data_IF_384018077292
#
_entry.id   IF_384018077292
#
_cell.length_a   1.000
_cell.length_b   1.000
_cell.length_c   1.000
_cell.angle_alpha   90.00
_cell.angle_beta   90.00
_cell.angle_gamma   90.00
#
_symmetry.space_group_name_H-M   'P 1'
#
loop_
_entity.id
_entity.type
_entity.pdbx_description
1 polymer ?
#
# COMPACT_ATOMS: atom_id res chain seq x y z
N UNK A 1 -2.62 -11.72 15.92
CA UNK A 1 -1.90 -12.18 14.60
C UNK A 1 -2.32 -10.96 13.75
N UNK A 2 -1.28 -10.35 13.21
CA UNK A 2 -1.94 -9.62 12.03
C UNK A 2 -1.24 -10.54 11.11
N UNK A 3 -2.49 -10.97 10.14
CA UNK A 3 -2.67 -11.77 8.58
C UNK A 3 -2.18 -10.36 7.85
N UNK A 4 -0.52 -10.28 7.14
CA UNK A 4 -0.59 -9.46 6.28
C UNK A 4 -1.61 -9.52 5.16
N UNK A 5 -2.69 -9.07 4.51
CA UNK A 5 -3.02 -9.24 3.41
C UNK A 5 -1.96 -9.44 1.72
N UNK A 6 -2.35 -10.54 1.16
CA UNK A 6 -1.30 -11.04 -0.04
C UNK A 6 -1.66 -9.77 -1.00
N UNK A 7 -0.64 -9.01 -1.39
CA UNK A 7 -0.34 -7.81 -1.89
C UNK A 7 -0.96 -8.43 -3.46
N UNK A 8 -0.59 -9.15 -3.68
CA UNK A 8 -1.41 -9.98 -5.21
C UNK A 8 -2.58 -10.14 -5.05
N UNK A 9 -3.21 -10.08 -4.07
CA UNK A 9 -4.83 -10.11 -4.03
C UNK A 9 -5.46 -9.14 -4.73
N UNK A 10 -6.53 -9.03 -6.02
CA UNK A 10 -7.41 -8.28 -6.44
C UNK A 10 -7.81 -7.77 -5.86
N UNK A 11 -8.91 -8.32 -4.80
CA UNK A 11 -9.48 -7.63 -4.31
C UNK A 11 -9.23 -6.92 -3.00
N UNK A 12 -7.97 -6.65 -2.80
CA UNK A 12 -7.04 -6.28 -1.64
C UNK A 12 -7.94 -4.32 -1.70
N UNK A 13 -8.11 -3.98 -1.11
CA UNK A 13 -8.32 -2.42 -0.92
C UNK A 13 -7.15 -1.37 -0.52
N UNK A 14 -7.12 -0.18 -0.97
CA UNK A 14 -6.12 0.49 -0.68
C UNK A 14 -6.36 1.03 0.94
N UNK A 15 -7.47 0.77 1.59
CA UNK A 15 -7.56 1.28 2.97
C UNK A 15 -7.16 -0.48 3.74
N UNK A 16 -7.20 -1.70 3.17
CA UNK A 16 -7.10 -2.77 4.07
C UNK A 16 -5.34 -2.82 4.00
N UNK A 17 -4.94 -2.69 2.76
CA UNK A 17 -3.37 -2.38 2.30
C UNK A 17 -2.68 -1.26 3.41
N UNK A 18 -2.80 -0.11 3.28
CA UNK A 18 -2.45 0.97 4.59
C UNK A 18 -2.69 0.68 6.10
N UNK A 19 -4.08 0.05 6.29
CA UNK A 19 -4.18 -0.86 7.65
C UNK A 19 -3.25 -1.51 7.88
N UNK A 20 -2.63 -2.80 6.96
CA UNK A 20 -1.92 -3.94 7.48
C UNK A 20 -0.56 -3.38 7.12
N UNK A 21 -0.37 -2.28 6.26
CA UNK A 21 1.00 -1.83 6.26
C UNK A 21 1.07 0.00 5.69
N UNK A 22 1.45 1.22 6.51
CA UNK A 22 1.21 2.07 6.31
C UNK A 22 2.56 2.81 5.45
N UNK A 23 3.56 2.15 5.83
CA UNK A 23 4.77 1.92 4.57
C UNK A 23 3.95 2.26 3.21
N UNK A 24 2.95 1.26 3.00
CA UNK A 24 2.38 1.20 1.26
C UNK A 24 2.13 2.29 1.01
N UNK A 25 2.19 3.35 2.02
CA UNK A 25 1.15 4.81 1.12
C UNK A 25 2.43 5.65 0.80
N UNK A 26 3.91 5.27 1.08
CA UNK A 26 4.96 5.69 0.19
C UNK A 26 4.71 6.16 -1.45
N UNK A 27 4.27 5.35 -2.00
CA UNK A 27 4.52 5.27 -3.05
C UNK A 27 3.25 5.74 -4.09
N UNK A 28 2.26 6.24 -3.15
CA UNK A 28 1.01 7.05 -3.60
C UNK A 28 1.71 8.15 -3.67
N UNK A 29 2.14 8.53 -2.34
CA UNK A 29 2.24 10.43 -1.81
C UNK A 29 3.42 10.43 -2.68
N UNK A 30 4.66 10.17 -3.04
CA UNK A 30 5.67 10.32 -3.41
C UNK A 30 5.14 10.54 -5.30
N UNK A 31 4.04 9.82 -5.65
CA UNK A 31 3.15 10.55 -6.93
C UNK A 31 1.91 11.73 -6.73
N UNK A 32 2.25 11.69 -6.19
CA UNK A 32 1.28 13.64 -5.58
C UNK A 32 -0.70 12.68 -4.97
N UNK A 33 -0.62 11.14 -5.19
CA UNK A 33 -1.79 10.52 -5.17
C UNK A 33 -2.24 10.43 -3.76
N UNK A 34 -3.78 10.83 -3.23
CA UNK A 34 -4.31 11.41 -2.70
C UNK A 34 -5.24 10.00 -1.77
N UNK A 35 -5.27 8.68 -2.42
CA UNK A 35 -5.28 7.34 -2.00
C UNK A 35 -5.76 7.36 -0.49
N UNK A 36 -4.62 7.46 0.35
CA UNK A 36 -4.52 7.17 1.49
C UNK A 36 -5.16 7.83 2.81
N UNK A 37 -5.48 9.10 2.21
CA UNK A 37 -6.62 10.08 2.89
C UNK A 37 -7.85 10.12 2.31
N UNK A 38 -8.32 8.98 1.11
CA UNK A 38 -9.33 9.41 0.62
C UNK A 38 -10.55 8.48 1.34
N UNK A 39 -12.01 9.10 1.54
CA UNK A 39 -12.61 7.86 1.75
C UNK A 39 -13.64 7.27 0.82
N UNK A 40 -13.17 6.87 -0.49
CA UNK A 40 -13.28 6.01 -1.25
C UNK A 40 -11.88 4.81 -1.34
N UNK A 41 -10.99 4.90 -0.32
CA UNK A 41 -10.44 3.72 -0.51
C UNK A 41 -10.70 2.41 0.07
N UNK A 42 -11.61 2.20 1.00
CA UNK A 42 -12.08 0.70 1.20
C UNK A 42 -12.89 0.39 0.25
N UNK A 43 -12.92 0.82 -1.02
CA UNK A 43 -13.74 0.31 -1.98
C UNK A 43 -13.18 0.28 -3.63
N UNK A 44 -11.51 1.22 -3.24
CA UNK A 44 -10.85 1.37 -4.21
C UNK A 44 -9.97 0.29 -4.23
N UNK A 45 -9.57 -0.59 -5.07
CA UNK A 45 -8.31 -1.59 -5.05
C UNK A 45 -6.89 -0.87 -5.22
N UNK A 46 -6.08 -1.77 -5.32
CA UNK A 46 -4.67 -1.32 -5.95
C UNK A 46 -4.71 -1.17 -7.89
N UNK A 47 -5.98 -2.26 -8.02
CA UNK A 47 -5.60 -2.16 -9.63
C UNK A 47 -6.66 -1.42 -10.49
N UNK A 48 -7.84 -0.59 -9.13
CA UNK A 48 -8.42 0.50 -9.76
C UNK A 48 -7.48 1.73 -9.69
N UNK A 49 -7.07 2.10 -8.57
CA UNK A 49 -6.05 2.75 -8.84
C UNK A 49 -4.72 2.94 -9.88
N UNK A 50 -4.14 2.09 -10.18
CA UNK A 50 -3.29 2.01 -11.28
C UNK A 50 -3.84 2.01 -12.62
N UNK A 51 -5.16 1.64 -12.80
CA UNK A 51 -6.46 1.65 -14.11
C UNK A 51 -6.53 3.35 -14.13
N UNK A 52 -7.03 4.27 -12.98
CA UNK A 52 -7.56 5.64 -12.75
C UNK A 52 -6.01 6.47 -12.88
N UNK A 53 -4.57 6.21 -12.91
CA UNK A 53 -3.52 7.12 -12.54
C UNK A 53 -2.84 6.11 -13.93
N UNK A 54 -3.52 5.60 -15.07
CA UNK A 54 -3.51 5.25 -15.93
C UNK A 54 -1.25 4.86 -16.19
N UNK A 55 -1.29 3.92 -14.95
CA UNK A 55 -0.30 3.30 -14.37
C UNK A 55 -0.25 1.98 -15.14
N UNK A 56 0.84 1.02 -15.06
CA UNK A 56 1.13 -0.08 -14.91
C UNK A 56 0.88 -0.49 -13.55
N UNK A 57 0.11 -1.43 -13.44
CA UNK A 57 -0.86 -2.20 -12.40
C UNK A 57 0.36 -2.95 -11.95
N UNK A 58 1.13 -3.97 -13.16
CA UNK A 58 2.24 -4.76 -12.30
C UNK A 58 3.42 -4.18 -11.58
N UNK A 59 3.95 -3.19 -12.62
CA UNK A 59 5.19 -2.40 -11.90
C UNK A 59 4.66 -1.42 -10.56
N UNK A 60 3.48 -0.90 -10.37
CA UNK A 60 3.18 -0.27 -9.25
C UNK A 60 2.54 -1.36 -8.12
N UNK A 61 2.19 -2.52 -8.10
CA UNK A 61 2.17 -3.50 -7.49
C UNK A 61 3.74 -4.03 -7.01
N UNK A 62 4.35 -4.31 -7.70
CA UNK A 62 5.96 -4.03 -7.31
C UNK A 62 6.40 -2.88 -6.24
N UNK A 63 6.47 -1.68 -6.80
CA UNK A 63 6.99 -1.27 -5.84
C UNK A 63 6.14 -0.84 -4.61
N UNK A 64 4.91 -0.85 -4.62
CA UNK A 64 4.59 -1.08 -3.47
C UNK A 64 5.18 -2.21 -2.57
N UNK A 65 4.92 -3.57 -3.63
CA UNK A 65 5.96 -4.54 -2.57
C UNK A 65 6.71 -4.67 -2.20
N UNK A 66 7.66 -3.49 -2.89
CA UNK A 66 8.71 -2.64 -2.12
C UNK A 66 9.06 -2.06 -0.89
N UNK A 67 8.08 -1.25 -1.17
CA UNK A 67 7.96 -0.54 0.12
C UNK A 67 7.54 -0.69 1.36
N UNK A 68 6.58 -2.04 0.64
CA UNK A 68 6.38 -2.86 2.51
C UNK A 68 7.43 -3.78 2.44
N UNK A 69 8.49 -4.20 1.66
CA UNK A 69 9.32 -4.86 2.31
C UNK A 69 10.59 -4.05 2.51
N UNK A 70 10.76 -3.53 2.36
CA UNK A 70 11.40 -1.51 2.66
C UNK A 70 11.22 -1.40 4.11
N UNK A 71 10.27 -1.23 4.33
CA UNK A 71 9.48 -0.85 5.56
C UNK A 71 9.41 -2.12 7.17
N UNK A 72 9.55 -2.95 6.33
CA UNK A 72 9.56 -4.32 7.57
C UNK A 72 10.84 -4.36 7.57
N UNK A 73 11.82 -4.21 7.21
CA UNK A 73 13.49 -3.40 7.41
C UNK A 73 13.76 -3.20 8.39
N UNK A 74 12.88 -1.55 8.52
CA UNK A 74 12.55 -0.75 9.58
C UNK A 74 11.97 -1.07 11.20
N UNK A 75 11.28 -2.27 11.07
CA UNK A 75 10.06 -2.49 11.82
C UNK A 75 10.94 -3.10 13.38
N UNK A 76 12.28 -3.42 13.54
CA UNK A 76 13.27 -3.30 14.46
C UNK A 76 12.83 -1.91 15.02
N UNK A 77 11.92 -1.81 16.28
CA UNK A 77 12.05 -0.91 17.38
C UNK A 77 12.55 -1.70 18.31
N UNK A 78 13.59 -1.40 18.39
CA UNK A 78 15.12 -0.99 19.80
C UNK A 78 13.88 -0.36 20.84
N UNK A 79 13.64 -0.65 21.68
CA UNK A 79 13.12 0.41 23.49
C UNK A 79 13.09 1.50 22.82
N UNK A 80 12.15 1.52 22.89
CA UNK A 80 11.91 3.46 23.91
C UNK A 80 10.79 3.52 25.09
N UNK A 81 10.67 3.66 26.50
CA UNK A 81 10.71 4.19 27.61
C UNK A 81 8.90 4.52 27.72
#
# INVERSE_FOLDING_TARGET
MRRRPPLDDPDLTLADLFAAAPCAARPFLDRGMLCPGCPVAPFHTLADAARDYALDADGFRNEVARAVQAGHVTGGRPDRY
#
